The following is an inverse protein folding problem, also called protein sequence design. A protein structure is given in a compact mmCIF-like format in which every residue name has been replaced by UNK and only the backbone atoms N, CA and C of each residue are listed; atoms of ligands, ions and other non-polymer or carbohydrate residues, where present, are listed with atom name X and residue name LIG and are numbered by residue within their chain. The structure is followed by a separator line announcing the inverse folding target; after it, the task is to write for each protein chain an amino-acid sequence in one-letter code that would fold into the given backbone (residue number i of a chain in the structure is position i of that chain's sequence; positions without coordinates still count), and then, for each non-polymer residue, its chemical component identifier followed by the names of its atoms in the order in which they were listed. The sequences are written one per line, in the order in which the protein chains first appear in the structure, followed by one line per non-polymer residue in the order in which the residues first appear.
data_IF_711046150876
#
_entry.id   IF_711046150876
#
_cell.length_a   1.000
_cell.length_b   1.000
_cell.length_c   1.000
_cell.angle_alpha   90.00
_cell.angle_beta   90.00
_cell.angle_gamma   90.00
#
_symmetry.space_group_name_H-M   'P 1'
#
loop_
_entity.id
_entity.type
_entity.pdbx_description
1 polymer ?
#
# COMPACT_ATOMS: atom_id res chain seq x y z
N UNK A 1 51.59 -3.45 19.90
CA UNK A 1 50.38 -3.96 19.25
C UNK A 1 49.25 -3.90 19.58
N UNK A 2 48.18 -3.47 18.37
CA UNK A 2 47.34 -2.73 18.57
C UNK A 2 46.48 -4.49 19.33
N UNK A 3 46.01 -4.65 20.42
CA UNK A 3 45.13 -5.86 20.63
C UNK A 3 43.64 -5.11 19.58
N UNK A 4 43.70 -6.10 18.67
CA UNK A 4 42.27 -6.43 18.39
C UNK A 4 41.49 -7.26 18.85
N UNK A 5 40.59 -6.66 19.30
CA UNK A 5 39.42 -7.35 19.79
C UNK A 5 38.58 -8.41 18.78
N UNK A 6 38.52 -9.69 18.99
CA UNK A 6 38.06 -10.62 18.38
C UNK A 6 36.61 -9.99 18.00
N UNK A 7 36.23 -10.83 16.99
CA UNK A 7 34.78 -10.60 16.65
C UNK A 7 33.56 -11.73 17.63
N UNK A 8 32.55 -10.49 18.21
CA UNK A 8 31.79 -11.39 19.03
C UNK A 8 30.66 -11.73 18.72
N UNK A 9 30.41 -13.20 18.35
CA UNK A 9 29.25 -13.94 17.60
C UNK A 9 28.26 -13.62 18.89
N UNK A 10 27.25 -13.78 18.97
CA UNK A 10 26.12 -13.23 19.47
C UNK A 10 24.70 -14.27 19.12
N UNK A 11 24.00 -14.94 19.53
CA UNK A 11 22.98 -15.78 19.14
C UNK A 11 21.48 -14.94 18.83
N UNK A 12 21.15 -14.58 17.42
CA UNK A 12 20.60 -13.70 16.83
C UNK A 12 19.62 -13.56 17.27
N UNK A 13 18.50 -14.85 18.11
CA UNK A 13 17.33 -13.79 19.28
C UNK A 13 17.45 -13.24 20.24
N UNK A 14 19.04 -13.46 20.83
CA UNK A 14 19.63 -12.44 21.69
C UNK A 14 19.74 -10.91 21.42
N UNK A 15 20.64 -10.94 20.14
CA UNK A 15 20.57 -9.45 19.59
C UNK A 15 19.85 -8.68 18.99
N UNK A 16 18.17 -9.74 18.49
CA UNK A 16 16.64 -8.79 18.75
C UNK A 16 16.34 -8.44 19.52
N UNK A 17 16.21 -9.32 21.25
CA UNK A 17 15.82 -8.87 22.28
C UNK A 17 16.45 -7.70 22.65
N UNK A 18 17.83 -7.72 22.33
CA UNK A 18 18.76 -6.58 23.19
C UNK A 18 18.55 -5.50 22.19
N UNK A 19 18.85 -5.37 20.88
CA UNK A 19 18.56 -4.23 19.82
C UNK A 19 17.10 -3.38 20.03
N UNK A 20 16.02 -4.63 19.88
CA UNK A 20 14.65 -3.84 20.51
C UNK A 20 14.66 -3.17 21.91
N UNK A 21 15.00 -3.66 22.77
CA UNK A 21 15.17 -2.91 23.89
C UNK A 21 16.07 -1.75 23.94
N UNK A 22 17.11 -1.60 23.45
CA UNK A 22 18.25 -0.48 23.19
C UNK A 22 17.26 0.51 22.11
N UNK A 23 16.34 0.34 21.20
CA UNK A 23 16.18 1.35 20.62
C UNK A 23 14.99 1.92 20.75
N UNK A 24 14.07 1.27 21.94
CA UNK A 24 13.51 1.74 22.60
C UNK A 24 14.31 2.74 23.91
N UNK A 25 14.54 2.08 24.86
CA UNK A 25 14.97 3.04 25.97
C UNK A 25 16.89 2.94 26.00
N UNK A 26 17.43 2.43 24.94
CA UNK A 26 18.74 3.25 24.58
C UNK A 26 19.64 3.99 24.55
N UNK A 27 20.64 4.42 24.65
CA UNK A 27 21.38 5.23 24.35
C UNK A 27 23.10 4.90 24.46
N UNK A 28 24.07 5.78 23.30
CA UNK A 28 25.39 5.54 23.27
C UNK A 28 26.13 6.21 23.08
N UNK A 29 26.61 6.85 24.07
CA UNK A 29 28.22 7.50 24.50
C UNK A 29 29.60 7.43 24.60
N UNK A 30 30.47 7.76 23.93
CA UNK A 30 31.56 7.14 24.09
C UNK A 30 32.09 5.78 24.69
N UNK A 31 31.22 5.05 24.05
CA UNK A 31 31.31 3.31 23.85
C UNK A 31 30.53 3.09 25.00
N UNK A 32 30.05 4.05 26.00
CA UNK A 32 28.92 3.46 27.40
C UNK A 32 27.56 3.25 26.28
N UNK A 33 27.39 1.65 26.57
CA UNK A 33 25.89 2.07 26.54
C UNK A 33 24.94 1.64 27.44
N UNK A 34 23.52 2.23 27.49
CA UNK A 34 22.75 2.08 28.55
C UNK A 34 21.54 1.90 28.24
N UNK A 35 21.05 1.56 28.87
CA UNK A 35 19.13 1.06 28.89
C UNK A 35 18.76 1.66 30.07
N UNK A 36 17.76 2.96 30.24
CA UNK A 36 16.95 3.45 30.70
C UNK A 36 15.42 2.50 31.14
N UNK A 37 15.48 2.04 32.80
CA UNK A 37 14.61 0.87 33.14
C UNK A 37 13.78 1.45 34.23
N UNK A 38 12.25 1.94 34.35
CA UNK A 38 11.93 2.18 35.80
C UNK A 38 10.78 0.70 36.35
N UNK A 39 10.48 0.13 35.61
CA UNK A 39 9.30 -0.62 36.11
C UNK A 39 10.10 -1.82 36.17
N UNK A 40 9.75 -2.60 37.53
CA UNK A 40 10.65 -3.26 38.29
C UNK A 40 10.64 -4.98 37.37
N UNK A 41 9.39 -5.12 36.51
CA UNK A 41 9.40 -6.33 35.80
C UNK A 41 10.27 -6.61 34.54
N UNK A 42 10.11 -5.10 33.96
CA UNK A 42 10.75 -5.42 32.67
C UNK A 42 12.30 -4.92 33.15
N UNK A 43 12.86 -4.31 34.30
CA UNK A 43 13.99 -4.23 35.05
C UNK A 43 14.58 -5.84 35.07
N UNK A 44 13.88 -7.11 35.25
CA UNK A 44 14.13 -8.13 35.64
C UNK A 44 14.52 -8.83 34.43
N UNK A 45 13.88 -8.32 33.53
CA UNK A 45 13.70 -8.65 32.19
C UNK A 45 15.46 -8.80 31.55
N UNK A 46 15.54 -7.51 31.26
CA UNK A 46 16.45 -6.72 31.02
C UNK A 46 18.03 -7.29 31.73
N UNK A 47 18.14 -7.39 32.74
CA UNK A 47 18.91 -7.91 33.59
C UNK A 47 19.44 -9.56 32.87
N UNK A 48 18.54 -10.42 32.54
CA UNK A 48 18.98 -11.68 32.37
C UNK A 48 19.10 -11.59 31.00
N UNK A 49 18.66 -10.87 30.35
CA UNK A 49 19.08 -10.55 29.16
C UNK A 49 20.35 -10.34 29.07
N UNK A 50 20.77 -9.62 29.51
CA UNK A 50 22.27 -8.60 29.83
C UNK A 50 23.16 -9.81 30.35
N UNK A 51 22.89 -10.92 31.41
CA UNK A 51 23.27 -11.99 32.11
C UNK A 51 23.74 -13.30 30.90
N UNK A 52 22.60 -13.21 30.06
CA UNK A 52 22.93 -14.64 28.95
C UNK A 52 23.34 -13.81 27.49
N UNK A 53 23.68 -13.08 27.52
CA UNK A 53 24.55 -11.99 26.43
C UNK A 53 26.08 -11.80 26.93
N UNK A 54 26.27 -12.46 28.45
CA UNK A 54 27.77 -12.31 29.05
C UNK A 54 28.21 -10.75 29.31
N UNK A 55 27.30 -9.78 29.45
CA UNK A 55 27.85 -8.43 29.34
C UNK A 55 28.32 -8.34 30.77
N UNK A 56 29.30 -7.66 31.04
CA UNK A 56 29.75 -7.23 32.30
C UNK A 56 28.92 -5.48 32.33
N UNK A 57 28.18 -6.00 33.12
CA UNK A 57 27.07 -4.68 33.29
C UNK A 57 27.08 -3.91 35.00
N UNK A 58 26.65 -2.53 35.03
CA UNK A 58 26.51 -1.92 36.20
C UNK A 58 25.17 -1.63 36.31
N UNK A 59 24.28 -1.34 37.18
CA UNK A 59 22.90 -0.78 37.99
C UNK A 59 22.86 -0.10 38.04
N UNK A 60 22.02 1.44 37.98
CA UNK A 60 21.87 2.15 39.01
C UNK A 60 20.44 2.16 39.12
N UNK A 61 19.68 2.85 40.23
CA UNK A 61 18.22 2.85 40.43
C UNK A 61 17.70 2.87 39.16
N UNK A 62 17.73 3.48 38.00
CA UNK A 62 16.82 3.48 36.78
C UNK A 62 17.64 2.93 35.66
N UNK A 63 18.55 2.39 35.62
CA UNK A 63 19.57 2.15 34.43
C UNK A 63 20.23 1.24 34.21
N UNK A 64 20.56 0.47 33.06
CA UNK A 64 22.06 -0.33 33.12
C UNK A 64 22.91 0.26 32.08
N UNK A 65 24.46 -0.28 32.39
CA UNK A 65 25.35 0.52 31.46
C UNK A 65 26.32 -0.04 31.59
N UNK A 66 27.08 -0.60 30.36
CA UNK A 66 28.34 -1.05 30.45
C UNK A 66 28.81 -0.38 29.25
N UNK A 67 30.34 -0.64 29.12
CA UNK A 67 31.89 -0.34 28.09
C UNK A 67 32.00 -1.20 27.23
N UNK A 68 31.87 -1.10 26.06
CA UNK A 68 32.11 -1.83 25.12
C UNK A 68 32.28 -1.32 23.77
N UNK A 69 33.11 -1.28 23.07
CA UNK A 69 34.30 -0.85 22.00
C UNK A 69 33.58 -0.83 20.62
N UNK A 70 33.55 -2.59 20.39
CA UNK A 70 32.60 -3.04 19.29
C UNK A 70 31.35 -2.35 19.34
N UNK A 71 30.19 -3.01 20.67
CA UNK A 71 28.80 -2.61 20.78
C UNK A 71 28.63 -1.19 20.60
N UNK A 72 29.79 -0.15 21.14
CA UNK A 72 29.28 1.11 21.25
C UNK A 72 29.78 1.76 19.64
N UNK A 73 30.45 1.91 18.83
CA UNK A 73 31.14 1.82 17.72
C UNK A 73 30.04 1.55 16.50
N UNK A 74 29.38 0.28 16.73
CA UNK A 74 28.07 -0.38 15.88
C UNK A 74 26.95 0.39 16.19
N UNK A 75 26.57 0.78 17.68
CA UNK A 75 25.52 0.94 18.15
C UNK A 75 25.34 2.46 17.78
N UNK A 76 26.54 3.34 17.98
CA UNK A 76 26.40 5.00 17.65
C UNK A 76 26.03 4.76 16.27
N UNK A 77 26.07 4.30 14.87
CA UNK A 77 25.52 4.20 13.71
C UNK A 77 23.45 4.46 13.38
N UNK A 78 22.71 4.00 14.23
CA UNK A 78 21.95 3.98 14.73
C UNK A 78 20.84 5.57 15.27
N UNK A 79 22.06 6.11 15.56
CA UNK A 79 21.60 7.70 15.56
C UNK A 79 20.92 7.87 17.27
N UNK A 80 20.93 9.25 17.21
CA UNK A 80 19.69 9.69 18.40
C UNK A 80 18.49 9.55 18.58
N UNK A 81 17.92 9.32 19.73
CA UNK A 81 16.24 9.36 19.63
C UNK A 81 15.35 9.50 18.84
N UNK A 82 15.37 10.56 17.72
CA UNK A 82 14.72 11.32 16.88
C UNK A 82 15.28 10.71 15.16
N UNK A 83 16.50 10.42 15.24
CA UNK A 83 17.33 9.50 13.90
C UNK A 83 17.01 8.30 13.72
N UNK A 84 17.11 7.37 15.34
CA UNK A 84 16.98 6.10 15.16
C UNK A 84 15.95 5.25 14.03
N UNK A 85 16.36 4.17 13.90
CA UNK A 85 16.19 3.60 12.89
C UNK A 85 15.95 2.16 13.00
N UNK A 86 15.05 1.23 12.39
CA UNK A 86 15.64 -0.58 12.75
C UNK A 86 16.96 -0.56 12.17
N UNK A 87 17.73 -1.48 11.84
CA UNK A 87 18.76 -2.00 11.30
C UNK A 87 18.47 -2.96 10.07
N UNK A 88 18.73 -2.59 8.87
CA UNK A 88 17.95 -3.55 7.98
C UNK A 88 17.98 -5.17 7.47
N UNK A 89 18.98 -5.45 7.87
CA UNK A 89 19.13 -7.37 8.49
C UNK A 89 17.42 -7.64 9.18
N UNK A 90 17.34 -6.80 9.88
CA UNK A 90 16.38 -6.93 11.05
C UNK A 90 14.94 -7.09 10.30
N UNK A 91 14.70 -6.36 9.04
CA UNK A 91 13.96 -6.45 8.03
C UNK A 91 13.19 -7.53 7.22
N UNK A 92 14.31 -8.31 6.78
CA UNK A 92 14.98 -9.39 6.79
C UNK A 92 14.46 -10.84 6.91
N UNK A 93 14.39 -10.60 7.75
CA UNK A 93 14.50 -11.82 9.60
C UNK A 93 12.95 -12.54 9.28
N UNK A 94 13.17 -13.62 9.78
CA UNK A 94 11.72 -14.13 9.76
C UNK A 94 10.40 -13.67 10.20
N UNK A 95 9.11 -13.75 10.29
CA UNK A 95 8.04 -13.38 10.98
C UNK A 95 8.22 -13.17 12.50
N UNK A 96 8.80 -14.89 13.18
CA UNK A 96 9.15 -14.80 14.48
C UNK A 96 9.93 -14.00 14.60
N UNK A 97 11.16 -13.62 15.03
CA UNK A 97 12.45 -13.18 14.52
C UNK A 97 11.84 -11.64 14.56
N UNK A 98 11.28 -10.78 13.65
CA UNK A 98 10.70 -10.00 13.54
C UNK A 98 9.20 -9.36 14.99
N UNK A 99 8.85 -10.26 15.39
CA UNK A 99 7.92 -10.32 16.83
C UNK A 99 8.48 -10.27 17.72
N UNK A 100 9.77 -11.27 17.85
CA UNK A 100 10.67 -11.16 18.86
C UNK A 100 11.37 -9.95 19.18
N UNK A 101 11.47 -9.10 18.11
CA UNK A 101 12.24 -7.46 17.98
C UNK A 101 11.20 -6.54 18.29
N UNK A 102 10.33 -7.05 18.14
CA UNK A 102 8.91 -6.25 18.61
C UNK A 102 8.24 -6.17 19.59
N UNK A 103 8.08 -7.05 20.62
CA UNK A 103 8.28 -7.90 21.43
C UNK A 103 9.37 -6.76 22.73
N UNK A 104 10.16 -6.78 22.11
CA UNK A 104 11.35 -6.19 23.46
C UNK A 104 11.55 -4.98 23.07
N UNK A 105 11.06 -4.47 21.43
CA UNK A 105 10.58 -2.83 21.39
C UNK A 105 10.06 -2.39 22.56
N UNK A 106 8.86 -3.13 22.39
CA UNK A 106 7.49 -3.11 23.32
C UNK A 106 7.16 -2.89 24.99
N UNK A 107 8.41 -3.44 25.12
CA UNK A 107 8.78 -3.11 27.04
C UNK A 107 9.41 -1.79 27.18
N UNK A 108 9.75 -1.12 26.43
CA UNK A 108 10.34 0.41 26.52
C UNK A 108 9.46 1.00 26.27
N UNK A 109 9.20 1.31 25.04
CA UNK A 109 8.13 2.44 23.86
C UNK A 109 6.92 1.86 23.51
N UNK A 110 6.61 1.46 24.29
CA UNK A 110 4.99 0.65 24.08
C UNK A 110 3.85 0.87 25.29
N UNK A 111 2.66 0.98 24.94
CA UNK A 111 1.36 0.87 25.87
C UNK A 111 0.57 -0.36 25.60
N UNK A 112 0.10 -1.11 26.13
CA UNK A 112 -0.62 -1.84 26.14
C UNK A 112 -2.24 -1.29 26.36
N UNK A 113 -3.78 -1.39 25.87
CA UNK A 113 -4.94 -1.12 25.71
C UNK A 113 -5.43 -2.44 26.26
N UNK A 114 -6.41 -2.08 26.86
CA UNK A 114 -7.69 -2.80 27.66
C UNK A 114 -8.06 -3.39 26.38
N UNK A 115 -7.91 -3.04 25.01
CA UNK A 115 -9.10 -3.22 24.21
C UNK A 115 -8.41 -4.01 22.96
N UNK A 116 -7.03 -4.72 23.65
CA UNK A 116 -6.02 -5.68 22.62
C UNK A 116 -5.19 -4.98 21.25
N UNK A 117 -5.07 -3.41 21.62
CA UNK A 117 -4.08 -2.82 20.91
C UNK A 117 -2.61 -2.48 21.50
N UNK A 118 -1.30 -2.50 20.54
CA UNK A 118 -0.44 -1.78 21.29
C UNK A 118 0.35 -0.62 20.61
N UNK A 119 0.25 0.60 21.08
CA UNK A 119 0.74 1.45 21.12
C UNK A 119 2.09 1.72 20.95
N UNK A 120 3.14 1.93 19.48
CA UNK A 120 4.92 2.29 20.34
C UNK A 120 4.71 3.52 19.72
N UNK A 121 5.67 4.25 20.84
CA UNK A 121 6.17 5.48 20.73
C UNK A 121 7.62 5.92 19.81
N UNK A 122 7.87 7.26 19.09
CA UNK A 122 9.01 7.51 18.70
C UNK A 122 9.02 8.77 18.55
N UNK A 123 9.98 9.71 18.37
CA UNK A 123 10.04 10.67 18.04
C UNK A 123 10.60 10.50 16.58
N UNK A 124 11.04 9.44 16.09
CA UNK A 124 11.68 9.19 14.86
C UNK A 124 10.80 9.04 13.80
N UNK A 125 10.19 9.62 12.53
CA UNK A 125 9.83 9.27 11.80
C UNK A 125 9.68 7.77 11.29
N UNK A 126 11.39 8.21 10.89
CA UNK A 126 12.04 6.92 10.28
C UNK A 126 11.63 5.98 11.31
N UNK A 127 11.60 5.16 12.07
CA UNK A 127 11.57 4.71 13.33
C UNK A 127 10.44 4.36 13.15
N UNK A 128 9.38 4.85 13.22
CA UNK A 128 7.99 4.96 13.00
C UNK A 128 7.39 4.55 11.84
N UNK A 129 7.98 4.76 10.83
CA UNK A 129 7.72 4.23 9.48
C UNK A 129 8.51 2.51 9.29
N UNK A 130 9.55 2.49 9.97
CA UNK A 130 10.34 1.47 10.05
C UNK A 130 9.54 0.00 10.83
N UNK A 131 9.09 0.57 11.80
CA UNK A 131 8.09 -0.15 12.43
C UNK A 131 6.50 -1.09 12.37
N UNK A 132 5.99 -0.14 11.43
CA UNK A 132 4.92 -0.51 10.55
C UNK A 132 5.63 -1.08 9.31
N UNK A 133 6.50 -0.82 8.86
CA UNK A 133 7.16 -2.10 8.11
C UNK A 133 7.12 -3.34 8.37
N UNK A 134 7.77 -3.52 9.87
CA UNK A 134 8.12 -4.70 10.59
C UNK A 134 6.45 -5.53 11.10
N UNK A 135 5.34 -4.54 11.42
CA UNK A 135 4.31 -5.08 11.46
C UNK A 135 3.70 -5.71 10.34
N UNK A 136 3.61 -5.11 9.36
CA UNK A 136 3.26 -5.44 7.87
C UNK A 136 3.74 -7.16 7.29
N UNK A 137 5.39 -7.11 7.90
CA UNK A 137 5.93 -8.37 7.70
C UNK A 137 5.45 -9.84 8.02
N UNK A 138 5.03 -9.14 9.31
CA UNK A 138 4.42 -9.97 10.33
C UNK A 138 3.22 -10.31 10.40
N UNK A 139 2.18 -10.22 9.17
CA UNK A 139 1.01 -10.45 9.34
C UNK A 139 0.33 -8.99 9.78
N UNK A 140 0.37 -8.49 10.02
CA UNK A 140 -0.14 -7.25 11.33
C UNK A 140 -0.78 -5.75 10.53
N UNK A 141 -1.60 -5.06 11.02
CA UNK A 141 -1.98 -3.96 10.61
C UNK A 141 -1.18 -2.66 11.55
N UNK A 142 -0.29 -1.68 11.18
CA UNK A 142 0.32 -0.76 11.98
C UNK A 142 -0.37 0.48 11.52
N UNK A 143 -1.11 1.44 12.09
CA UNK A 143 -1.63 2.96 11.66
C UNK A 143 -0.67 3.89 12.58
N UNK A 144 -0.17 4.89 11.35
CA UNK A 144 0.79 5.52 12.53
C UNK A 144 -0.39 7.08 12.73
N UNK A 145 0.14 7.61 13.39
CA UNK A 145 -0.68 8.63 13.96
C UNK A 145 0.46 10.23 14.40
N UNK A 146 0.59 11.23 13.92
CA UNK A 146 1.52 12.41 14.22
C UNK A 146 0.95 12.70 15.14
N UNK A 147 1.66 13.02 16.02
CA UNK A 147 0.52 14.50 17.34
C UNK A 147 1.89 15.46 17.45
N UNK A 148 1.12 16.38 17.48
CA UNK A 148 2.08 17.84 17.70
C UNK A 148 2.22 18.18 18.82
N UNK A 149 2.95 17.50 19.80
CA UNK A 149 3.02 18.39 21.10
C UNK A 149 4.08 18.83 21.63
N UNK A 150 3.59 20.23 20.89
CA UNK A 150 5.00 21.26 21.52
C UNK A 150 5.12 21.84 22.64
N UNK A 151 6.13 22.46 23.40
CA UNK A 151 5.86 23.60 24.82
C UNK A 151 6.19 22.25 25.95
N UNK A 152 6.06 23.17 26.83
CA UNK A 152 5.78 22.24 28.59
C UNK A 152 4.65 20.88 28.84
N UNK A 153 4.87 19.93 28.70
CA UNK A 153 4.28 19.14 29.04
C UNK A 153 4.12 18.34 30.23
N UNK A 154 3.17 18.33 31.26
CA UNK A 154 3.28 17.41 32.69
C UNK A 154 2.99 15.99 32.37
N UNK A 155 4.44 15.21 32.64
CA UNK A 155 4.64 14.19 32.54
C UNK A 155 4.70 13.36 34.32
N UNK A 156 3.78 13.11 34.75
CA UNK A 156 3.45 12.42 35.77
C UNK A 156 3.86 13.45 36.96
N UNK A 157 5.56 13.69 37.15
CA UNK A 157 5.56 14.76 38.46
C UNK A 157 6.39 15.58 38.38
N UNK A 158 6.81 15.73 36.75
CA UNK A 158 7.59 17.11 36.52
C UNK A 158 7.43 17.70 35.29
N UNK A 159 7.76 18.67 34.71
CA UNK A 159 7.69 19.53 32.90
C UNK A 159 8.84 18.86 32.85
N UNK A 160 8.24 18.70 31.29
CA UNK A 160 9.05 17.85 30.41
C UNK A 160 8.42 18.70 29.07
N UNK A 161 9.66 19.58 28.63
CA UNK A 161 9.85 20.11 26.80
C UNK A 161 9.82 19.18 26.02
N UNK A 162 8.73 19.18 25.16
CA UNK A 162 8.65 18.56 23.51
C UNK A 162 8.95 19.77 22.97
N UNK A 163 10.32 19.50 22.11
CA UNK A 163 10.18 20.12 20.84
C UNK A 163 10.34 19.47 20.24
N UNK A 164 9.38 18.72 19.77
CA UNK A 164 9.46 17.54 18.57
C UNK A 164 8.18 16.94 18.34
N UNK A 165 7.65 16.67 17.27
CA UNK A 165 6.58 15.66 16.86
C UNK A 165 6.55 14.54 17.45
N UNK A 166 5.57 13.88 18.21
CA UNK A 166 5.83 12.40 18.67
C UNK A 166 4.86 11.42 17.27
N UNK A 167 5.40 10.42 17.18
CA UNK A 167 4.45 9.32 16.43
C UNK A 167 4.13 8.28 17.18
N UNK A 168 2.79 7.64 17.13
CA UNK A 168 2.06 6.58 17.21
C UNK A 168 2.08 5.53 16.41
N UNK A 169 3.01 4.20 16.29
CA UNK A 169 2.29 3.23 15.85
C UNK A 169 1.10 2.21 16.34
N UNK A 170 -0.60 2.43 16.16
CA UNK A 170 -0.95 1.82 16.40
C UNK A 170 -0.83 0.25 15.79
N UNK A 171 -1.11 -0.80 16.74
CA UNK A 171 -1.04 -2.31 16.16
C UNK A 171 -2.36 -2.92 16.81
N UNK A 172 -2.89 -3.48 16.04
CA UNK A 172 -4.01 -4.57 16.67
C UNK A 172 -3.79 -5.62 16.83
N UNK A 173 -3.43 -6.25 18.18
CA UNK A 173 -3.40 -7.22 18.65
C UNK A 173 -3.74 -8.55 18.74
N UNK A 174 -5.19 -8.11 18.79
CA UNK A 174 -6.55 -9.07 19.40
C UNK A 174 -7.40 -9.64 18.14
N UNK A 175 -7.57 -8.39 17.26
CA UNK A 175 -8.43 -7.81 16.16
C UNK A 175 -7.65 -8.07 14.90
N UNK A 176 -7.03 -9.03 13.94
CA UNK A 176 -6.27 -8.80 12.50
C UNK A 176 -7.25 -8.29 11.66
N UNK A 177 -8.31 -8.71 11.86
CA UNK A 177 -9.77 -8.43 10.27
C UNK A 177 -9.80 -6.88 10.27
N UNK A 178 -9.22 -6.37 8.83
CA UNK A 178 -9.50 -5.08 8.62
C UNK A 178 -11.54 -5.04 8.74
N UNK A 179 -11.92 -3.46 8.92
CA UNK A 179 -13.31 -3.87 8.55
C UNK A 179 -13.50 -2.56 8.45
N UNK A 180 -14.57 -1.50 7.31
CA UNK A 180 -14.89 -0.81 7.57
C UNK A 180 -16.00 -0.23 8.68
N UNK A 181 -15.88 0.53 9.62
CA UNK A 181 -17.00 1.29 10.08
C UNK A 181 -17.60 2.38 9.64
N UNK A 182 -18.72 2.02 9.74
CA UNK A 182 -19.49 3.67 9.32
C UNK A 182 -19.39 4.65 9.23
N UNK A 183 -18.77 4.63 11.20
CA UNK A 183 -18.73 6.02 11.47
C UNK A 183 -17.18 6.64 10.90
N UNK A 184 -16.39 5.89 10.04
CA UNK A 184 -15.60 6.23 9.94
C UNK A 184 -15.23 6.65 8.14
N UNK A 185 -16.66 6.45 7.63
CA UNK A 185 -17.08 6.76 6.38
C UNK A 185 -17.52 7.96 6.25
N UNK A 186 -17.12 9.05 5.71
CA UNK A 186 -17.77 10.23 5.57
C UNK A 186 -18.06 10.50 3.66
N UNK A 187 -19.00 11.22 3.65
CA UNK A 187 -19.42 11.57 2.46
C UNK A 187 -18.69 13.23 2.01
N UNK A 188 -17.88 13.51 1.57
CA UNK A 188 -16.99 14.91 0.69
C UNK A 188 -17.09 14.85 -0.59
N UNK A 189 -17.51 16.19 -0.44
CA UNK A 189 -17.71 16.56 -1.85
C UNK A 189 -16.17 17.11 -2.56
N UNK A 190 -15.94 16.13 -3.45
CA UNK A 190 -14.73 16.03 -4.03
C UNK A 190 -15.08 16.67 -5.55
N UNK A 191 -14.08 18.01 -5.69
CA UNK A 191 -13.76 18.07 -6.99
C UNK A 191 -12.18 17.97 -7.25
N UNK A 192 -11.53 17.08 -7.84
CA UNK A 192 -10.42 16.97 -8.53
C UNK A 192 -10.43 15.86 -9.13
N UNK A 193 -8.90 15.75 -9.25
CA UNK A 193 -8.34 14.19 -9.97
C UNK A 193 -8.03 13.16 -9.33
N UNK A 194 -8.29 12.04 -9.85
CA UNK A 194 -7.99 10.53 -9.48
C UNK A 194 -7.21 10.26 -10.28
N UNK A 195 -5.86 9.47 -9.71
CA UNK A 195 -4.69 9.06 -10.73
C UNK A 195 -5.00 7.07 -9.90
N UNK A 196 -3.56 6.83 -10.90
CA UNK A 196 -3.69 5.78 -11.16
C UNK A 196 -2.19 5.57 -10.75
N UNK A 197 -1.62 5.34 -9.76
CA UNK A 197 -0.31 4.75 -9.67
C UNK A 197 0.21 3.26 -9.96
N UNK A 198 1.40 3.06 -9.99
CA UNK A 198 2.01 2.02 -10.30
C UNK A 198 3.51 1.47 -9.92
N UNK A 199 3.75 -0.17 -9.65
CA UNK A 199 4.93 -0.55 -9.36
C UNK A 199 5.32 -1.38 -10.16
N UNK A 200 6.81 -2.23 -10.22
CA UNK A 200 6.92 -2.68 -10.76
C UNK A 200 6.13 -4.61 -10.58
N UNK A 201 5.88 -4.68 -9.47
CA UNK A 201 5.02 -5.94 -9.16
C UNK A 201 3.82 -5.44 -9.55
N UNK A 202 3.28 -4.48 -9.46
CA UNK A 202 1.63 -4.32 -10.08
C UNK A 202 0.99 -3.91 -8.66
N UNK A 203 1.23 -4.52 -7.64
CA UNK A 203 0.91 -4.29 -5.85
C UNK A 203 1.85 -3.38 -5.51
N UNK A 204 0.34 -2.42 -5.69
CA UNK A 204 1.47 -1.04 -4.48
C UNK A 204 1.30 -1.30 -2.83
N UNK A 205 1.77 -1.08 -2.19
CA UNK A 205 2.06 -0.86 -0.71
C UNK A 205 1.75 0.34 -0.86
N UNK A 206 0.99 0.82 -0.17
CA UNK A 206 0.44 2.59 -0.56
C UNK A 206 0.18 2.64 1.17
N UNK A 207 0.60 4.50 1.76
CA UNK A 207 0.10 5.28 2.77
C UNK A 207 -0.80 6.24 2.81
N UNK A 208 -1.83 6.52 3.14
CA UNK A 208 -2.50 7.67 3.05
C UNK A 208 -2.77 8.12 4.41
N UNK A 209 -2.24 9.12 5.08
CA UNK A 209 -2.41 9.74 6.52
C UNK A 209 -2.41 8.78 7.24
N UNK A 210 -1.00 7.83 7.66
CA UNK A 210 -0.05 6.92 8.44
C UNK A 210 -1.34 5.65 7.85
N UNK A 211 -2.37 5.07 7.61
CA UNK A 211 -3.06 4.07 7.35
C UNK A 211 -2.45 3.39 5.61
N UNK A 212 -1.91 2.19 6.15
CA UNK A 212 -1.81 1.30 4.67
C UNK A 212 -2.47 0.58 4.26
N UNK A 213 -2.72 0.15 2.70
CA UNK A 213 -3.50 -0.43 1.89
C UNK A 213 -2.75 -0.61 0.94
N UNK A 214 -3.26 -2.15 -0.27
CA UNK A 214 -2.68 -2.59 -1.25
C UNK A 214 -3.81 -1.86 -2.17
N UNK A 215 -2.80 -1.78 -3.58
CA UNK A 215 -3.85 -1.30 -5.13
C UNK A 215 -3.34 -2.33 -6.33
N UNK A 216 -3.93 -2.31 -7.49
CA UNK A 216 -3.36 -3.43 -8.08
C UNK A 216 -3.69 -2.52 -9.79
N UNK A 217 -3.50 -3.20 -11.03
CA UNK A 217 -4.30 -3.00 -12.48
C UNK A 217 -5.17 -3.37 -13.21
N UNK A 218 -4.90 -3.02 -14.49
CA UNK A 218 -6.30 -3.13 -14.86
C UNK A 218 -6.12 -3.65 -16.48
N UNK A 219 -6.54 -5.24 -16.28
CA UNK A 219 -6.57 -6.13 -17.94
C UNK A 219 -8.29 -6.84 -17.08
N UNK A 220 -8.77 -6.91 -18.71
CA UNK A 220 -10.15 -8.11 -18.41
C UNK A 220 -10.27 -8.80 -19.04
N UNK A 221 -11.31 -9.85 -19.58
CA UNK A 221 -11.72 -10.77 -19.82
C UNK A 221 -13.35 -11.26 -19.08
N UNK A 222 -14.17 -11.58 -20.32
CA UNK A 222 -15.88 -11.84 -19.50
C UNK A 222 -15.57 -13.11 -19.30
N UNK A 223 -16.04 -13.86 -18.43
CA UNK A 223 -16.37 -15.48 -17.79
C UNK A 223 -17.53 -15.28 -17.19
N UNK A 224 -18.03 -16.50 -17.28
CA UNK A 224 -19.43 -17.49 -16.86
C UNK A 224 -18.94 -17.20 -15.17
N UNK A 225 -20.44 -17.37 -14.21
CA UNK A 225 -19.83 -17.43 -13.30
C UNK A 225 -18.58 -18.60 -12.77
N UNK A 226 -17.42 -18.07 -11.83
CA UNK A 226 -16.36 -18.93 -11.47
C UNK A 226 -16.38 -18.87 -9.88
N UNK A 227 -15.27 -19.75 -9.22
CA UNK A 227 -15.59 -19.77 -8.15
C UNK A 227 -15.00 -18.54 -7.05
N UNK A 228 -14.25 -17.61 -8.06
CA UNK A 228 -13.76 -15.86 -7.41
C UNK A 228 -15.39 -15.11 -6.85
N UNK A 229 -16.26 -15.54 -8.27
CA UNK A 229 -17.75 -14.71 -8.41
C UNK A 229 -18.33 -15.30 -7.17
N UNK A 230 -18.34 -16.45 -7.08
CA UNK A 230 -19.11 -17.14 -5.92
C UNK A 230 -18.75 -17.15 -4.75
N UNK A 231 -16.85 -17.34 -4.20
CA UNK A 231 -17.44 -17.00 -2.87
C UNK A 231 -16.97 -15.59 -2.53
N UNK A 232 -17.38 -14.52 -3.46
CA UNK A 232 -16.87 -12.87 -3.17
C UNK A 232 -18.53 -12.35 -3.92
N UNK A 233 -18.48 -12.16 -4.36
CA UNK A 233 -19.62 -10.75 -4.91
C UNK A 233 -21.50 -11.46 -5.13
N UNK A 234 -21.08 -12.80 -5.15
CA UNK A 234 -22.73 -13.69 -5.09
C UNK A 234 -23.19 -13.40 -3.74
N UNK A 235 -22.10 -13.66 -2.61
CA UNK A 235 -22.81 -13.30 -1.41
C UNK A 235 -23.39 -12.43 -0.98
N UNK A 236 -23.20 -11.22 -1.91
CA UNK A 236 -24.28 -10.09 -1.42
C UNK A 236 -25.58 -9.97 -2.22
N UNK A 237 -26.03 -11.18 -3.25
CA UNK A 237 -26.87 -11.18 -3.97
C UNK A 237 -28.49 -10.64 -3.18
N UNK A 238 -28.46 -11.31 -2.37
CA UNK A 238 -29.49 -11.36 -0.99
C UNK A 238 -29.88 -9.92 -0.71
N UNK A 239 -28.46 -9.09 0.09
CA UNK A 239 -28.96 -7.43 0.26
C UNK A 239 -28.82 -6.91 -0.97
N UNK A 240 -28.11 -6.93 -1.90
CA UNK A 240 -28.60 -6.13 -3.10
C UNK A 240 -29.96 -6.28 -3.59
N UNK A 241 -30.97 -7.48 -4.26
CA UNK A 241 -32.25 -7.45 -3.68
C UNK A 241 -33.33 -6.86 -2.18
N UNK A 242 -32.25 -6.82 -1.17
CA UNK A 242 -32.60 -6.63 -0.25
C UNK A 242 -33.17 -4.82 -0.52
N UNK A 243 -32.31 -4.17 -1.15
CA UNK A 243 -31.96 -2.90 -1.20
C UNK A 243 -32.86 -2.56 -2.42
N UNK A 244 -33.30 -3.42 -3.56
CA UNK A 244 -33.75 -2.45 -4.60
C UNK A 244 -32.47 -2.29 -5.82
N UNK A 245 -31.29 -2.97 -5.32
CA UNK A 245 -30.08 -2.33 -5.50
C UNK A 245 -30.20 -2.44 -7.58
N UNK A 246 -29.80 -1.07 -8.05
CA UNK A 246 -30.00 -1.51 -9.60
C UNK A 246 -28.06 -0.95 -10.36
N UNK A 247 -27.78 -1.14 -10.74
CA UNK A 247 -26.25 -0.81 -11.47
C UNK A 247 -24.74 -2.10 -11.20
N UNK A 248 -23.81 -0.94 -11.72
CA UNK A 248 -22.56 -1.75 -11.67
C UNK A 248 -21.81 -2.01 -9.86
N UNK A 249 -21.57 -3.13 -10.20
CA UNK A 249 -20.29 -3.43 -8.64
C UNK A 249 -19.81 -4.08 -9.20
N UNK A 250 -18.29 -3.82 -8.59
CA UNK A 250 -16.82 -4.56 -8.40
C UNK A 250 -16.51 -4.72 -7.18
N UNK A 251 -15.82 -6.33 -6.92
CA UNK A 251 -14.87 -6.56 -6.00
C UNK A 251 -13.67 -6.86 -6.38
N UNK A 252 -13.40 -5.74 -5.73
CA UNK A 252 -11.35 -5.71 -6.50
C UNK A 252 -11.15 -6.65 -5.37
N UNK A 253 -10.04 -7.83 -5.58
CA UNK A 253 -9.56 -8.93 -5.10
C UNK A 253 -8.09 -9.30 -5.08
N UNK A 254 -7.47 -9.71 -4.02
CA UNK A 254 -6.07 -10.30 -3.65
C UNK A 254 -5.86 -11.74 -3.56
N UNK A 255 -5.46 -12.24 -4.77
CA UNK A 255 -5.69 -13.73 -4.25
C UNK A 255 -4.13 -14.73 -4.70
N UNK A 256 -4.53 -15.82 -3.87
CA UNK A 256 -3.47 -16.70 -3.59
C UNK A 256 -3.84 -18.25 -3.44
N UNK A 257 -2.74 -18.78 -3.15
CA UNK A 257 -3.01 -20.48 -3.10
C UNK A 257 -3.85 -20.71 -2.17
N UNK A 258 -4.27 -19.73 -0.78
CA UNK A 258 -4.78 -20.18 0.48
C UNK A 258 -6.09 -19.58 0.72
N UNK A 259 -6.29 -18.31 -0.40
CA UNK A 259 -7.73 -17.89 -0.82
C UNK A 259 -7.88 -16.63 -1.29
N UNK A 260 -9.36 -15.89 -1.45
CA UNK A 260 -9.62 -14.72 -2.00
C UNK A 260 -9.69 -13.86 -0.87
N UNK A 261 -9.34 -12.88 -1.67
CA UNK A 261 -8.70 -11.22 0.02
C UNK A 261 -9.81 -10.09 -1.01
N UNK A 262 -10.64 -9.77 -1.06
CA UNK A 262 -11.67 -8.76 -1.15
C UNK A 262 -10.88 -7.31 -0.37
N UNK A 263 -10.43 -6.61 -1.70
CA UNK A 263 -9.48 -5.46 -1.21
C UNK A 263 -10.39 -4.38 -1.32
N UNK A 264 -11.16 -4.10 -2.30
CA UNK A 264 -11.85 -3.12 -2.71
C UNK A 264 -13.56 -3.36 -3.44
N UNK A 265 -14.29 -2.83 -2.37
CA UNK A 265 -15.64 -2.21 -2.85
C UNK A 265 -16.06 -0.87 -3.75
N UNK A 266 -17.15 -1.31 -5.44
CA UNK A 266 -17.23 -0.19 -6.04
C UNK A 266 -18.46 -0.34 -6.47
N UNK A 267 -19.07 0.82 -6.34
CA UNK A 267 -21.44 0.47 -7.07
C UNK A 267 -20.80 1.49 -7.94
N UNK A 268 -19.88 1.54 -8.66
CA UNK A 268 -19.48 2.57 -10.09
C UNK A 268 -18.77 2.21 -10.97
N UNK A 269 -19.32 2.08 -12.52
CA UNK A 269 -17.77 2.26 -13.30
C UNK A 269 -16.18 2.59 -12.84
N UNK A 270 -15.13 1.87 -12.71
CA UNK A 270 -13.92 2.36 -12.99
C UNK A 270 -13.87 3.26 -14.12
N UNK A 271 -12.65 4.00 -14.24
CA UNK A 271 -11.74 4.42 -15.06
C UNK A 271 -10.32 3.67 -15.06
N UNK A 272 -9.72 3.30 -16.54
CA UNK A 272 -10.32 2.76 -17.31
C UNK A 272 -10.91 1.73 -17.54
N UNK A 273 -11.78 1.26 -16.53
CA UNK A 273 -13.11 -0.22 -16.55
C UNK A 273 -13.82 -0.28 -17.62
N UNK A 274 -14.49 1.36 -17.73
CA UNK A 274 -15.72 1.02 -18.50
C UNK A 274 -15.76 1.16 -20.15
N UNK A 275 -14.13 1.52 -20.56
CA UNK A 275 -14.08 1.71 -21.58
C UNK A 275 -14.15 0.29 -22.23
N UNK A 276 -12.81 -0.75 -20.88
CA UNK A 276 -12.45 -1.74 -21.53
C UNK A 276 -13.42 -2.83 -21.24
N UNK A 277 -14.29 -2.49 -20.86
CA UNK A 277 -15.71 -3.68 -20.84
C UNK A 277 -16.63 -3.43 -22.18
N UNK A 278 -17.11 -2.02 -22.01
CA UNK A 278 -17.55 -1.39 -23.61
C UNK A 278 -16.94 -1.90 -24.66
N UNK A 279 -15.79 -2.27 -24.94
CA UNK A 279 -15.20 -2.80 -25.96
C UNK A 279 -15.47 -4.30 -26.01
N UNK A 280 -15.42 -4.46 -25.03
CA UNK A 280 -15.72 -6.49 -24.95
C UNK A 280 -17.27 -6.53 -24.87
N UNK A 281 -17.99 -5.93 -25.22
CA UNK A 281 -19.41 -5.65 -25.22
C UNK A 281 -19.77 -6.20 -26.74
N UNK A 282 -20.96 -7.06 -27.09
CA UNK A 282 -21.21 -6.83 -28.17
C UNK A 282 -22.84 -6.70 -28.05
N UNK A 283 -23.43 -6.74 -26.98
CA UNK A 283 -24.97 -5.56 -26.84
C UNK A 283 -23.94 -4.18 -26.86
N UNK A 284 -24.78 -3.04 -27.20
CA UNK A 284 -24.07 -1.62 -26.78
C UNK A 284 -24.46 -1.28 -25.33
N UNK A 285 -23.91 -1.11 -24.72
CA UNK A 285 -23.61 -0.33 -23.63
C UNK A 285 -24.74 0.58 -23.25
N UNK A 286 -25.11 1.63 -24.09
CA UNK A 286 -25.87 2.25 -23.92
C UNK A 286 -27.49 1.88 -23.39
N UNK A 287 -27.46 0.71 -24.45
CA UNK A 287 -29.09 0.00 -24.88
C UNK A 287 -29.25 -1.05 -22.99
N UNK A 288 -28.12 -1.61 -23.18
CA UNK A 288 -28.08 -2.58 -22.08
C UNK A 288 -28.05 -1.69 -20.97
N UNK A 289 -27.80 -0.41 -20.41
CA UNK A 289 -27.86 0.72 -19.12
C UNK A 289 -29.36 0.88 -19.23
N UNK A 290 -29.94 1.61 -20.79
CA UNK A 290 -31.50 1.76 -20.43
C UNK A 290 -32.02 1.09 -20.10
N UNK A 291 -31.75 -0.59 -20.56
CA UNK A 291 -32.74 -1.85 -20.08
C UNK A 291 -32.80 -1.80 -19.10
N UNK A 292 -31.34 -1.88 -18.23
CA UNK A 292 -31.33 -1.80 -16.68
C UNK A 292 -31.95 -0.84 -15.93
N UNK A 293 -31.98 0.42 -16.49
CA UNK A 293 -32.11 1.72 -15.65
C UNK A 293 -34.23 1.42 -15.67
N UNK A 294 -34.92 0.46 -16.32
CA UNK A 294 -36.17 0.08 -16.33
C UNK A 294 -36.63 -0.93 -15.24
N UNK A 295 -35.56 -2.08 -14.60
CA UNK A 295 -35.50 -2.72 -14.26
C UNK A 295 -36.26 -3.99 -15.29
N UNK A 296 -35.79 -3.91 -16.31
CA UNK A 296 -35.68 -4.52 -17.26
C UNK A 296 -34.36 -6.10 -16.79
N UNK A 297 -34.42 -6.87 -17.83
CA UNK A 297 -33.87 -7.96 -17.63
C UNK A 297 -32.95 -8.00 -18.79
N UNK A 298 -31.93 -6.97 -19.57
CA UNK A 298 -31.16 -6.97 -20.81
C UNK A 298 -30.14 -8.28 -20.74
N UNK A 299 -30.32 -8.99 -22.17
CA UNK A 299 -29.58 -10.12 -22.06
C UNK A 299 -28.00 -9.17 -22.93
N UNK A 300 -27.33 -9.41 -21.89
CA UNK A 300 -25.74 -9.21 -22.15
C UNK A 300 -25.08 -9.95 -22.71
N UNK A 301 -24.47 -9.81 -24.26
CA UNK A 301 -23.79 -10.89 -25.53
C UNK A 301 -22.30 -10.25 -25.21
N UNK A 302 -21.26 -10.87 -24.69
CA UNK A 302 -19.84 -10.20 -24.82
C UNK A 302 -19.02 -10.99 -26.21
N UNK A 303 -17.60 -10.53 -26.25
CA UNK A 303 -16.75 -11.07 -27.08
C UNK A 303 -15.97 -12.08 -25.79
N UNK A 304 -15.79 -13.17 -26.78
CA UNK A 304 -14.31 -13.65 -25.74
C UNK A 304 -13.03 -13.34 -26.21
N UNK A 305 -12.00 -13.95 -25.09
CA UNK A 305 -11.06 -13.53 -25.50
C UNK A 305 -10.61 -12.29 -24.67
N UNK A 306 -10.14 -11.48 -24.34
CA UNK A 306 -8.92 -10.22 -24.31
C UNK A 306 -9.32 -9.16 -23.90
N UNK A 307 -9.70 -8.02 -23.45
CA UNK A 307 -9.93 -6.73 -23.46
C UNK A 307 -8.72 -5.89 -22.41
N UNK A 308 -7.83 -5.10 -22.89
CA UNK A 308 -6.72 -4.10 -22.37
C UNK A 308 -6.96 -2.92 -22.64
N UNK A 309 -6.94 -2.39 -21.78
CA UNK A 309 -6.94 -0.49 -22.02
C UNK A 309 -5.80 0.03 -20.89
N UNK A 310 -5.37 1.30 -21.90
CA UNK A 310 -4.35 1.78 -21.63
C UNK A 310 -4.44 3.58 -21.37
N UNK A 311 -4.27 4.08 -20.46
CA UNK A 311 -4.08 5.14 -20.39
C UNK A 311 -3.34 5.95 -21.02
N UNK A 312 -3.43 6.67 -22.08
CA UNK A 312 -2.31 7.70 -22.87
C UNK A 312 -2.08 8.96 -22.37
N UNK A 313 -1.14 9.67 -21.17
CA UNK A 313 -1.15 10.32 -20.45
C UNK A 313 -0.25 11.54 -20.59
N UNK A 314 -0.19 12.65 -20.69
CA UNK A 314 0.66 13.83 -20.88
C UNK A 314 1.07 14.24 -19.21
N UNK A 315 2.30 15.29 -19.22
CA UNK A 315 2.25 15.67 -17.94
C UNK A 315 1.27 16.99 -17.65
N UNK A 316 1.18 16.98 -16.44
CA UNK A 316 2.23 16.79 -15.40
C UNK A 316 1.73 15.32 -14.76
N UNK A 317 0.97 14.36 -15.11
CA UNK A 317 0.12 13.32 -14.83
C UNK A 317 1.87 11.75 -14.17
N UNK A 318 1.49 11.54 -13.26
CA UNK A 318 0.44 11.49 -12.27
C UNK A 318 0.19 12.59 -10.86
N UNK A 319 1.00 13.80 -11.54
CA UNK A 319 0.94 14.34 -9.76
C UNK A 319 0.37 15.76 -10.49
N UNK A 320 0.12 16.34 -9.21
CA UNK A 320 -0.90 17.08 -9.22
C UNK A 320 0.03 19.11 -9.31
N UNK A 321 0.34 19.45 -10.50
CA UNK A 321 1.05 20.69 -10.84
C UNK A 321 -0.18 21.18 -12.45
N UNK A 322 -0.50 22.31 -11.93
CA UNK A 322 -0.55 23.54 -12.82
C UNK A 322 -0.25 23.83 -13.33
N UNK A 323 1.29 24.37 -13.11
CA UNK A 323 1.93 25.45 -13.95
C UNK A 323 2.88 24.32 -14.79
N UNK A 324 3.02 23.02 -14.45
CA UNK A 324 3.89 21.66 -15.67
C UNK A 324 2.35 21.39 -16.65
N UNK A 325 1.24 21.72 -16.37
CA UNK A 325 0.23 21.65 -17.64
C UNK A 325 0.39 22.38 -18.43
N UNK A 326 0.07 23.74 -18.14
CA UNK A 326 0.03 24.80 -18.52
C UNK A 326 1.05 25.10 -19.34
N UNK A 327 2.25 24.64 -19.43
CA UNK A 327 3.30 24.98 -19.91
C UNK A 327 4.07 23.65 -21.20
N UNK A 328 3.40 22.50 -20.57
CA UNK A 328 3.57 21.02 -21.46
C UNK A 328 2.70 20.95 -22.00
N UNK A 329 1.00 21.31 -21.74
CA UNK A 329 0.06 20.11 -22.00
C UNK A 329 -1.09 20.54 -22.50
N UNK A 330 -1.76 21.70 -21.59
CA UNK A 330 -2.90 22.47 -22.61
C UNK A 330 -2.78 22.97 -23.89
N UNK A 331 -3.98 22.89 -24.61
CA UNK A 331 -3.87 23.11 -26.02
C UNK A 331 -3.37 22.37 -26.88
N UNK A 332 -2.59 21.22 -26.36
CA UNK A 332 -1.64 20.57 -27.50
C UNK A 332 -2.69 19.66 -28.23
N UNK A 333 -2.07 19.90 -29.31
CA UNK A 333 -3.01 19.15 -30.23
C UNK A 333 -3.03 17.63 -30.42
N UNK A 334 -4.24 16.79 -30.66
CA UNK A 334 -3.95 15.44 -30.56
C UNK A 334 -4.73 15.37 -32.12
N UNK A 335 -3.53 14.84 -32.57
CA UNK A 335 -3.16 13.98 -33.85
C UNK A 335 -3.12 12.74 -34.30
N UNK A 336 -4.40 12.28 -35.25
CA UNK A 336 -4.77 10.81 -35.41
C UNK A 336 -4.74 10.69 -36.73
N UNK A 337 -3.81 9.63 -37.01
CA UNK A 337 -3.23 9.10 -38.22
C UNK A 337 -4.81 8.32 -39.31
N UNK A 338 -5.07 7.93 -38.50
CA UNK A 338 -6.43 6.85 -38.82
C UNK A 338 -7.70 6.80 -38.08
N UNK A 339 -8.62 6.45 -38.24
CA UNK A 339 -9.92 6.45 -37.60
C UNK A 339 -9.82 5.70 -36.11
N UNK A 340 -10.31 6.39 -35.44
CA UNK A 340 -10.42 6.37 -33.82
C UNK A 340 -11.21 5.27 -33.30
N UNK A 341 -11.30 4.40 -33.94
CA UNK A 341 -11.89 2.63 -33.40
C UNK A 341 -11.43 2.53 -32.03
N UNK A 342 -11.93 1.91 -30.99
CA UNK A 342 -11.15 1.63 -29.69
C UNK A 342 -10.42 2.82 -29.05
N UNK A 343 -10.58 3.87 -29.56
CA UNK A 343 -9.93 4.96 -28.47
C UNK A 343 -10.88 5.79 -28.35
N UNK A 344 -10.98 6.02 -26.91
CA UNK A 344 -12.11 6.98 -25.97
C UNK A 344 -11.42 7.87 -25.25
N UNK A 345 -11.90 9.15 -25.46
CA UNK A 345 -11.84 10.60 -24.88
C UNK A 345 -11.84 10.99 -23.43
N UNK A 346 -10.88 11.50 -23.04
CA UNK A 346 -11.34 11.87 -21.63
C UNK A 346 -10.54 13.24 -21.66
N UNK A 347 -9.49 13.82 -21.34
CA UNK A 347 -9.17 15.51 -21.18
C UNK A 347 -9.01 15.93 -22.25
N UNK A 348 -10.19 15.61 -23.49
CA UNK A 348 -9.99 16.51 -25.14
C UNK A 348 -11.39 16.90 -25.25
N UNK A 349 -10.73 18.13 -25.98
CA UNK A 349 -12.43 18.53 -26.78
C UNK A 349 -12.19 18.95 -28.39
N UNK A 350 -12.66 19.04 -29.32
CA UNK A 350 -12.90 19.18 -30.52
C UNK A 350 -13.26 20.52 -30.36
N UNK A 351 -12.25 21.34 -31.55
CA UNK A 351 -12.22 22.95 -31.12
C UNK A 351 -11.92 22.97 -32.45
N UNK A 352 -12.49 23.99 -33.71
CA UNK A 352 -12.37 24.37 -34.85
C UNK A 352 -11.73 23.32 -35.69
N UNK A 353 -12.40 21.60 -35.97
CA UNK A 353 -11.89 20.76 -36.33
C UNK A 353 -10.58 19.70 -35.47
N UNK A 354 -9.89 20.62 -34.66
CA UNK A 354 -8.95 19.99 -34.15
C UNK A 354 -8.96 19.45 -32.81
N UNK A 355 -8.32 18.21 -32.09
CA UNK A 355 -8.63 17.42 -31.37
C UNK A 355 -7.39 18.31 -30.18
N UNK A 356 -8.02 18.60 -29.06
CA UNK A 356 -7.06 19.48 -28.21
C UNK A 356 -7.19 19.29 -26.95
N UNK A 357 -6.18 19.28 -25.82
CA UNK A 357 -6.11 18.80 -24.53
C UNK A 357 -6.70 19.77 -23.66
N UNK A 358 -7.95 19.36 -23.17
CA UNK A 358 -8.13 20.64 -22.32
C UNK A 358 -8.59 20.70 -20.76
N UNK A 359 -8.14 19.59 -20.34
CA UNK A 359 -8.26 18.90 -18.83
C UNK A 359 -7.30 19.44 -17.88
N UNK A 360 -6.81 18.61 -16.73
CA UNK A 360 -6.11 19.31 -16.09
C UNK A 360 -4.87 18.04 -15.25
N UNK A 361 -5.44 16.96 -15.79
CA UNK A 361 -4.84 16.04 -15.38
C UNK A 361 -3.72 14.86 -15.84
N UNK A 362 -4.08 15.70 -17.23
CA UNK A 362 -2.60 14.93 -17.90
C UNK A 362 -3.06 13.13 -18.64
N UNK A 363 -4.67 13.31 -18.52
CA UNK A 363 -5.31 11.87 -19.01
C UNK A 363 -6.26 12.01 -20.59
N UNK A 364 -4.94 12.09 -21.44
CA UNK A 364 -5.97 12.45 -22.65
C UNK A 364 -6.94 11.30 -23.21
N UNK A 365 -6.62 10.25 -23.13
CA UNK A 365 -7.06 9.00 -24.07
C UNK A 365 -7.46 7.83 -23.26
N UNK A 366 -8.40 7.07 -23.54
CA UNK A 366 -7.50 5.78 -23.05
C UNK A 366 -8.05 4.51 -24.52
N UNK A 367 -6.84 3.77 -24.80
CA UNK A 367 -6.53 3.36 -26.03
C UNK A 367 -6.95 1.74 -25.52
N UNK A 368 -7.84 1.21 -26.22
CA UNK A 368 -8.31 -0.16 -25.83
C UNK A 368 -7.69 -1.12 -27.09
N UNK A 369 -7.62 -2.46 -26.15
CA UNK A 369 -7.67 -3.48 -27.72
C UNK A 369 -8.11 -4.61 -27.05
N UNK A 370 -8.25 -5.87 -28.46
CA UNK A 370 -9.25 -6.79 -28.34
C UNK A 370 -8.48 -8.01 -28.75
N UNK A 371 -8.31 -9.13 -28.47
CA UNK A 371 -7.73 -10.35 -29.18
C UNK A 371 -8.48 -11.45 -28.10
N UNK A 372 -8.27 -12.72 -29.25
CA UNK A 372 -8.70 -14.15 -28.34
C UNK A 372 -7.48 -14.77 -27.57
N UNK A 373 -6.19 -13.94 -27.68
CA UNK A 373 -4.97 -14.05 -26.43
C UNK A 373 -4.82 -12.76 -26.10
N UNK A 374 -4.40 -12.72 -24.70
CA UNK A 374 -3.52 -11.55 -24.25
C UNK A 374 -2.91 -10.79 -25.04
N UNK A 375 -2.22 -11.37 -26.03
CA UNK A 375 -0.70 -10.91 -26.80
C UNK A 375 -1.53 -10.17 -27.80
N UNK A 376 -2.76 -10.75 -28.21
CA UNK A 376 -3.34 -9.94 -29.30
C UNK A 376 -3.75 -9.21 -29.30
N UNK A 377 -4.51 -8.76 -27.65
CA UNK A 377 -5.15 -7.83 -27.40
C UNK A 377 -4.28 -6.36 -27.37
N UNK A 378 -2.74 -6.80 -26.68
CA UNK A 378 -1.93 -5.92 -26.79
C UNK A 378 -1.54 -5.26 -27.68
N UNK A 379 -1.21 -6.36 -28.57
CA UNK A 379 -0.56 -5.88 -30.16
C UNK A 379 -1.72 -4.58 -30.44
N UNK A 380 -2.81 -5.02 -30.32
CA UNK A 380 -3.93 -4.04 -30.99
C UNK A 380 -4.06 -3.04 -30.75
N UNK A 381 -3.83 -2.75 -29.23
CA UNK A 381 -3.99 -1.51 -28.26
C UNK A 381 -2.41 -0.89 -28.69
N UNK A 382 -1.18 -1.72 -29.04
CA UNK A 382 -0.19 -1.19 -28.91
C UNK A 382 0.08 -0.57 -30.69
N UNK A 383 -0.81 -1.20 -31.80
CA UNK A 383 -1.08 -0.38 -32.89
C UNK A 383 -1.49 0.36 -33.02
N UNK A 384 -2.82 0.89 -32.22
CA UNK A 384 -3.60 2.02 -31.89
C UNK A 384 -3.06 3.12 -31.42
N UNK A 385 -1.88 2.92 -30.78
CA UNK A 385 -1.39 4.17 -29.91
C UNK A 385 -0.26 4.52 -30.85
N UNK A 386 0.36 3.78 -32.00
CA UNK A 386 0.93 4.47 -33.36
C UNK A 386 0.20 5.43 -34.07
N UNK A 387 -0.84 5.48 -33.86
CA UNK A 387 -1.63 6.14 -34.69
C UNK A 387 -2.17 7.55 -34.23
N UNK A 388 -1.18 7.28 -33.07
CA UNK A 388 -2.04 9.05 -32.38
C UNK A 388 -0.64 9.34 -32.29
N UNK A 389 -0.46 11.39 -32.27
CA UNK A 389 0.55 11.72 -31.94
C UNK A 389 -0.10 13.05 -30.78
N UNK A 390 0.52 12.90 -29.80
CA UNK A 390 0.34 14.41 -28.66
C UNK A 390 1.79 14.52 -28.05
N UNK A 391 1.79 16.17 -28.54
CA UNK A 391 3.19 16.26 -27.52
C UNK A 391 3.46 15.90 -26.32
N UNK A 392 4.78 15.46 -25.70
CA UNK A 392 5.13 14.96 -24.17
C UNK A 392 4.42 13.91 -23.67
N UNK A 393 3.28 12.93 -24.64
CA UNK A 393 2.55 12.01 -24.22
C UNK A 393 3.39 10.68 -24.21
N UNK A 394 3.29 9.60 -23.29
CA UNK A 394 3.75 8.80 -22.77
C UNK A 394 2.64 7.56 -22.30
N UNK A 395 2.90 6.68 -21.79
CA UNK A 395 2.21 5.96 -21.28
C UNK A 395 2.70 4.30 -21.25
N UNK A 396 2.04 3.37 -20.51
CA UNK A 396 3.07 1.97 -20.25
C UNK A 396 3.03 0.83 -21.47
N UNK A 397 3.90 0.10 -21.64
CA UNK A 397 4.44 -0.66 -21.76
C UNK A 397 4.27 -1.82 -21.38
N UNK A 398 3.35 -2.28 -20.42
CA UNK A 398 3.84 -3.62 -19.76
C UNK A 398 2.46 -4.31 -19.01
N UNK A 399 1.13 -3.65 -19.39
CA UNK A 399 -0.21 -3.72 -19.32
C UNK A 399 -0.61 -5.32 -19.68
N UNK A 400 -0.94 -6.09 -18.62
CA UNK A 400 -1.14 -7.23 -19.11
C UNK A 400 -0.28 -8.49 -18.94
N UNK A 401 0.94 -8.05 -19.03
CA UNK A 401 2.43 -9.01 -19.20
C UNK A 401 2.50 -10.31 -18.04
N UNK A 402 1.93 -10.00 -16.78
CA UNK A 402 1.69 -10.94 -15.88
C UNK A 402 0.93 -11.88 -16.14
N UNK A 403 -0.58 -11.90 -16.74
CA UNK A 403 -1.34 -12.46 -17.39
C UNK A 403 -0.54 -13.72 -17.96
N UNK A 404 0.46 -14.34 -18.32
CA UNK A 404 1.12 -15.24 -18.87
C UNK A 404 1.83 -15.82 -17.56
N UNK A 405 2.00 -15.73 -16.48
CA UNK A 405 2.22 -16.34 -15.44
C UNK A 405 1.18 -16.42 -14.39
N UNK A 406 0.22 -15.79 -14.20
CA UNK A 406 -0.83 -15.46 -13.02
C UNK A 406 -1.77 -16.24 -13.62
N UNK A 407 -2.33 -16.41 -14.95
CA UNK A 407 -3.61 -17.25 -15.49
C UNK A 407 -2.92 -18.74 -15.09
N UNK A 408 -1.76 -19.40 -15.27
CA UNK A 408 -1.23 -20.58 -14.58
C UNK A 408 -1.66 -20.89 -13.26
N UNK A 409 -0.97 -19.82 -12.31
CA UNK A 409 -1.49 -19.85 -11.35
C UNK A 409 -3.21 -19.66 -10.73
N UNK A 410 -3.76 -18.87 -11.09
CA UNK A 410 -5.51 -19.38 -11.08
C UNK A 410 -5.84 -19.99 -11.43
N UNK A 411 -5.49 -21.22 -12.83
CA UNK A 411 -6.04 -22.29 -12.81
C UNK A 411 -5.89 -23.43 -12.02
N UNK A 412 -4.52 -23.55 -11.72
CA UNK A 412 -4.12 -24.62 -10.61
C UNK A 412 -4.44 -24.62 -9.65
N UNK A 413 -5.23 -22.81 -9.17
CA UNK A 413 -5.80 -22.74 -7.57
C UNK A 413 -6.97 -23.26 -7.94
N UNK A 414 -7.73 -23.65 -9.12
CA UNK A 414 -9.17 -23.69 -9.43
C UNK A 414 -9.62 -22.75 -9.36
N UNK A 415 -9.47 -21.18 -9.55
CA UNK A 415 -10.29 -19.92 -9.13
C UNK A 415 -11.27 -19.33 -10.15
N UNK A 416 -10.56 -19.61 -12.27
CA UNK A 416 -11.37 -19.50 -12.77
C UNK A 416 -12.27 -20.90 -13.30
N UNK A 417 -12.52 -21.61 -12.52
CA UNK A 417 -13.59 -22.66 -12.75
C UNK A 417 -14.89 -22.63 -12.06
N UNK A 418 -15.82 -22.79 -13.28
CA UNK A 418 -17.10 -23.02 -12.58
C UNK A 418 -17.35 -24.50 -11.31
N UNK A 419 -16.95 -24.37 -10.24
CA UNK A 419 -17.28 -24.91 -9.24
C UNK A 419 -18.26 -24.46 -8.63
#
# INVERSE_FOLDING_TARGET
MLHETGEQKIEMDDWLSFTGIWLADGSTTNNRISIAQKKAEQTKLIKGLLEKMQFSFSKTKNQFYFQDKQFGEYLSKFGKAHEKYVPEFIKSLSPRQINLFLEWFALGDATEMKGGYRIFYTSSKKLADDIQELLLKTGKIGIIKKRERYGKLWIKDHYAESTRPQYEVHERVKKINSWIDKRDIKKEKYSGKVYCATVKNHIMYIRRNGKPYWCGNTFMFWSEPNKIFNHTLKKMEAKLIEENYIGYIDINCIVNNNGIYPLEWTSRFGYPTISIQQEGMITPIGEFLHELSKGETPKLKTKTGFQVGLRLVVPPFPFTDQETFDVKSKDSIVYFKKPTEGVHIEDIKLVNGEWIITGTAGVALIVCGTGQTMKQAQNQMYSRVKNINIPHMYYRYDIGNRWFEDSDKLHTWGYLREL
#
